data_IF_457811657218
#
_entry.id   IF_457811657218
#
_cell.length_a   1.000
_cell.length_b   1.000
_cell.length_c   1.000
_cell.angle_alpha   90.00
_cell.angle_beta   90.00
_cell.angle_gamma   90.00
#
_symmetry.space_group_name_H-M   'P 1'
#
loop_
_entity.id
_entity.type
_entity.pdbx_description
1 polymer ?
#
# COMPACT_ATOMS: atom_id res chain seq x y z
N UNK A 1 -20.05 5.77 -9.03
CA UNK A 1 -19.24 4.48 -8.66
C UNK A 1 -17.57 4.83 -7.77
N UNK A 2 -17.48 5.01 -6.69
CA UNK A 2 -16.34 5.27 -5.76
C UNK A 2 -15.51 4.35 -5.87
N UNK A 3 -14.49 4.34 -6.47
CA UNK A 3 -13.29 3.76 -6.39
C UNK A 3 -12.53 3.33 -5.00
N UNK A 4 -12.19 2.47 -4.40
CA UNK A 4 -11.96 1.98 -3.12
C UNK A 4 -10.42 1.59 -3.62
N UNK A 5 -9.53 2.23 -2.74
CA UNK A 5 -7.74 1.97 -3.17
C UNK A 5 -7.70 1.15 -1.24
N UNK A 6 -7.08 -0.08 -1.68
CA UNK A 6 -6.62 -0.47 -0.36
C UNK A 6 -4.75 0.03 0.10
N UNK A 7 -4.50 0.48 0.81
CA UNK A 7 -3.34 1.10 1.01
C UNK A 7 -2.67 0.88 2.55
N UNK A 8 -1.40 0.64 2.57
CA UNK A 8 -0.58 0.67 3.60
C UNK A 8 0.59 1.39 3.76
N UNK A 9 0.90 2.00 4.65
CA UNK A 9 2.35 2.80 5.10
C UNK A 9 1.94 2.27 7.01
N UNK A 10 2.90 2.02 7.29
CA UNK A 10 3.23 2.73 8.82
C UNK A 10 3.79 4.46 9.20
N UNK A 11 4.09 4.63 8.40
CA UNK A 11 4.18 6.38 8.47
C UNK A 11 2.74 6.99 8.30
N UNK A 12 2.20 7.41 9.32
CA UNK A 12 1.30 8.59 9.70
C UNK A 12 1.25 10.10 8.49
N UNK A 13 2.12 10.10 8.35
CA UNK A 13 2.64 11.41 7.57
C UNK A 13 2.27 11.26 6.01
N UNK A 14 2.83 9.82 5.54
CA UNK A 14 2.57 9.54 4.81
C UNK A 14 0.91 8.89 4.30
N UNK A 15 0.20 8.62 5.31
CA UNK A 15 -1.39 7.82 5.21
C UNK A 15 -1.95 9.27 4.86
N UNK A 16 -1.28 10.39 5.63
CA UNK A 16 -2.49 11.76 5.87
C UNK A 16 -2.45 12.47 4.59
N UNK A 17 -1.11 12.01 3.50
CA UNK A 17 -1.14 12.39 2.59
C UNK A 17 -1.74 12.21 1.24
N UNK A 18 -1.77 10.74 1.77
CA UNK A 18 -2.86 9.96 0.75
C UNK A 18 -4.26 10.46 0.82
N UNK A 19 -4.54 10.18 1.95
CA UNK A 19 -6.38 10.89 2.13
C UNK A 19 -6.28 12.06 1.91
N UNK A 20 -5.33 13.25 2.04
CA UNK A 20 -5.86 14.25 1.11
C UNK A 20 -5.67 14.44 0.27
N UNK A 21 -4.97 13.69 -0.78
CA UNK A 21 -4.41 13.99 -2.35
C UNK A 21 -5.42 12.90 -2.97
N UNK A 22 -5.87 12.08 -2.48
CA UNK A 22 -6.88 10.80 -3.04
C UNK A 22 -8.03 10.96 -2.45
N UNK A 23 -8.65 12.16 -1.89
CA UNK A 23 -10.09 12.03 -0.93
C UNK A 23 -11.43 12.09 -2.18
N UNK A 24 -10.95 11.88 -3.28
CA UNK A 24 -12.30 11.44 -4.07
C UNK A 24 -12.31 10.15 -4.38
N UNK A 25 -11.47 9.38 -3.80
CA UNK A 25 -11.12 7.54 -3.91
C UNK A 25 -11.81 7.62 -2.32
N UNK A 26 -12.07 6.10 -2.01
CA UNK A 26 -11.96 5.83 -0.35
C UNK A 26 -11.33 4.93 -0.63
N UNK A 27 -10.24 5.48 0.77
CA UNK A 27 -8.85 4.88 1.17
C UNK A 27 -9.35 3.84 2.12
N UNK A 28 -8.60 2.42 2.10
CA UNK A 28 -8.75 1.73 3.53
C UNK A 28 -7.62 1.66 3.63
N UNK A 29 -6.99 1.92 4.67
CA UNK A 29 -6.05 2.39 5.36
C UNK A 29 -5.55 0.78 5.95
N UNK A 30 -4.91 -0.24 5.59
CA UNK A 30 -4.46 -1.14 6.68
C UNK A 30 -3.91 -1.45 7.72
N UNK A 31 -4.54 -1.64 8.86
CA UNK A 31 -3.36 -1.38 10.04
C UNK A 31 -2.44 -2.41 10.13
N UNK A 32 -2.44 -3.59 9.79
CA UNK A 32 -1.08 -4.47 9.36
C UNK A 32 -1.10 -5.23 7.41
N UNK A 33 0.04 -5.18 7.34
CA UNK A 33 0.25 -5.31 5.62
C UNK A 33 -0.31 -7.05 5.72
N UNK A 34 -0.30 -7.99 7.33
CA UNK A 34 -0.77 -9.04 6.78
C UNK A 34 -2.05 -9.09 6.26
N UNK A 35 -3.06 -8.21 6.78
CA UNK A 35 -4.54 -8.15 6.49
C UNK A 35 -4.72 -8.15 4.93
N UNK A 36 -3.77 -7.85 4.23
CA UNK A 36 -3.52 -7.54 2.62
C UNK A 36 -3.79 -8.82 2.47
N UNK A 37 -4.08 -10.52 2.91
CA UNK A 37 -4.18 -11.39 2.56
C UNK A 37 -5.17 -11.97 2.64
N UNK A 38 -5.94 -11.16 3.16
CA UNK A 38 -7.63 -11.55 3.41
C UNK A 38 -8.51 -10.46 2.37
N UNK A 39 -7.73 -9.54 1.34
CA UNK A 39 -8.42 -9.20 0.08
C UNK A 39 -7.85 -10.02 -0.96
N UNK A 40 -8.74 -9.79 -2.28
CA UNK A 40 -8.46 -10.32 -3.40
C UNK A 40 -9.09 -9.75 -4.76
N UNK A 41 -8.17 -9.31 -5.88
CA UNK A 41 -8.42 -8.78 -7.15
C UNK A 41 -8.31 -7.18 -6.58
N UNK A 42 -7.63 -6.80 -5.75
CA UNK A 42 -7.93 -5.26 -5.70
C UNK A 42 -6.08 -4.43 -5.99
N UNK A 43 -6.11 -3.44 -5.59
CA UNK A 43 -5.15 -2.29 -5.77
C UNK A 43 -4.57 -2.16 -5.00
N UNK A 44 -3.38 -2.23 -4.31
CA UNK A 44 -2.59 -2.08 -3.13
C UNK A 44 -1.65 -0.66 -3.47
N UNK A 45 -2.16 0.00 -2.76
CA UNK A 45 -0.69 1.03 -2.35
C UNK A 45 0.17 1.11 -1.68
N UNK A 46 1.33 0.97 -1.67
CA UNK A 46 2.11 -0.10 -0.91
C UNK A 46 3.46 1.26 -0.35
N UNK A 47 3.58 1.57 0.39
CA UNK A 47 4.66 2.32 1.19
C UNK A 47 6.04 1.55 1.41
N UNK A 48 7.07 1.37 0.27
CA UNK A 48 8.44 0.22 0.73
C UNK A 48 8.86 0.22 1.74
N UNK A 49 9.11 1.34 2.73
CA UNK A 49 9.89 2.00 3.50
C UNK A 49 9.39 1.06 4.82
N UNK A 50 8.18 0.68 4.96
CA UNK A 50 7.04 0.85 6.01
C UNK A 50 7.24 -0.87 6.00
N UNK A 51 7.83 -2.09 4.58
CA UNK A 51 7.56 -3.22 5.05
C UNK A 51 9.30 -3.89 4.08
N UNK A 52 10.66 -2.91 4.10
CA UNK A 52 11.74 -3.05 3.33
C UNK A 52 12.16 -4.23 3.77
N UNK A 53 12.05 -5.22 4.73
CA UNK A 53 12.59 -6.37 5.35
C UNK A 53 12.11 -7.61 4.90
N UNK A 54 10.85 -7.26 4.79
CA UNK A 54 9.83 -8.24 4.29
C UNK A 54 8.79 -8.30 2.85
N UNK A 55 9.38 -7.29 2.19
CA UNK A 55 9.25 -6.65 1.08
C UNK A 55 9.13 -7.26 -0.36
N UNK A 56 9.91 -8.82 -0.39
CA UNK A 56 9.58 -9.51 -1.22
C UNK A 56 8.63 -10.83 -0.96
N UNK A 57 8.23 -10.86 0.23
CA UNK A 57 7.36 -12.04 0.53
C UNK A 57 6.34 -11.43 0.82
N UNK A 58 6.21 -10.37 1.01
CA UNK A 58 5.16 -9.71 0.81
C UNK A 58 4.26 -9.64 -0.73
N UNK A 59 5.01 -9.17 -1.65
CA UNK A 59 5.19 -9.18 -3.20
C UNK A 59 5.11 -10.28 -3.91
N UNK A 60 5.20 -11.31 -3.34
CA UNK A 60 5.20 -12.85 -4.04
C UNK A 60 3.89 -13.55 -3.13
N UNK A 61 3.60 -13.18 -1.84
CA UNK A 61 2.21 -13.09 -1.49
C UNK A 61 0.96 -12.49 -2.50
N UNK A 62 1.37 -11.46 -2.93
CA UNK A 62 0.70 -10.65 -3.25
C UNK A 62 -0.13 -10.91 -4.68
N UNK A 63 1.11 -11.57 -5.42
CA UNK A 63 1.03 -11.84 -6.84
C UNK A 63 0.36 -13.37 -6.79
N UNK A 64 0.50 -14.16 -5.67
CA UNK A 64 -0.64 -15.25 -5.68
C UNK A 64 -2.10 -14.69 -5.14
N UNK A 65 -2.17 -13.87 -4.49
CA UNK A 65 -3.82 -13.76 -4.52
C UNK A 65 -4.11 -12.72 -5.47
N UNK A 66 -3.43 -12.36 -6.71
CA UNK A 66 -3.54 -11.66 -7.75
C UNK A 66 -4.39 -9.98 -7.82
N UNK A 67 -3.53 -9.86 -6.51
CA UNK A 67 -3.45 -8.28 -6.16
C UNK A 67 -2.27 -7.54 -7.07
N UNK A 68 -2.93 -6.09 -7.49
CA UNK A 68 -2.17 -5.16 -8.11
C UNK A 68 -1.43 -4.13 -7.31
N UNK A 69 -0.08 -4.15 -7.31
CA UNK A 69 0.98 -3.15 -6.26
C UNK A 69 1.18 -1.79 -7.36
N UNK A 70 1.12 -0.61 -6.57
CA UNK A 70 1.90 0.84 -7.05
C UNK A 70 2.49 0.78 -5.64
N UNK A 71 4.01 0.12 -5.64
CA UNK A 71 4.81 0.69 -4.93
C UNK A 71 5.45 1.99 -4.84
N UNK A 72 5.54 2.36 -3.96
CA UNK A 72 6.26 3.84 -3.59
C UNK A 72 7.06 3.68 -2.79
N UNK A 73 8.47 4.07 -3.42
CA UNK A 73 9.85 4.01 -2.54
C UNK A 73 9.99 5.72 -2.57
N UNK A 74 11.01 5.64 -1.21
CA UNK A 74 11.71 6.81 -1.18
C UNK A 74 12.91 7.56 -2.08
N UNK A 75 12.57 8.54 -2.53
CA UNK A 75 13.37 8.88 -3.79
C UNK A 75 14.84 8.95 -2.97
N UNK A 76 15.44 7.89 -3.68
CA UNK A 76 16.77 8.00 -2.99
C UNK A 76 17.85 9.32 -3.24
N UNK A 77 18.12 9.78 -2.02
CA UNK A 77 18.62 11.20 -1.46
C UNK A 77 20.26 10.50 -2.05
N UNK A 78 20.38 10.95 -3.18
CA UNK A 78 21.56 11.31 -4.14
C UNK A 78 22.24 12.49 -3.25
N UNK A 79 22.62 12.49 -1.97
CA UNK A 79 23.99 12.93 -1.52
C UNK A 79 25.35 13.12 -1.89
#
# INVERSE_FOLDING_TARGET
>A
MTRNITAFSDDLAIINIWEKRLHHYSINILSSINELFSYTNTLLLLDASSCYKDLIQILYKAQKANIKILLLEENPSFE
#
